data_IF_624050078833
#
_entry.id   IF_624050078833
#
_cell.length_a   1.000
_cell.length_b   1.000
_cell.length_c   1.000
_cell.angle_alpha   90.00
_cell.angle_beta   90.00
_cell.angle_gamma   90.00
#
_symmetry.space_group_name_H-M   'P 1'
#
loop_
_entity.id
_entity.type
_entity.pdbx_description
1 polymer ?
#
# COMPACT_ATOMS: atom_id res chain seq x y z
N UNK A 1 -11.12 12.45 17.27
CA UNK A 1 -12.20 11.27 16.11
C UNK A 1 -12.38 9.79 16.89
N UNK A 2 -13.36 9.66 16.81
CA UNK A 2 -13.27 8.18 17.23
C UNK A 2 -13.73 6.77 16.13
N UNK A 3 -13.85 7.18 14.82
CA UNK A 3 -13.77 6.20 13.85
C UNK A 3 -13.10 7.11 12.88
N UNK A 4 -13.16 5.57 11.94
CA UNK A 4 -11.63 6.02 10.79
C UNK A 4 -12.31 6.49 9.67
N UNK A 5 -11.36 7.55 9.16
CA UNK A 5 -11.71 8.16 7.98
C UNK A 5 -12.11 7.41 6.68
N UNK A 6 -10.86 6.09 6.74
CA UNK A 6 -11.06 4.99 5.33
C UNK A 6 -10.59 4.08 6.02
N UNK A 7 -11.42 2.81 5.75
CA UNK A 7 -10.88 1.60 6.01
C UNK A 7 -10.72 0.67 4.96
N UNK A 8 -9.18 0.48 4.42
CA UNK A 8 -8.94 -0.22 3.29
C UNK A 8 -8.89 -1.67 3.11
N UNK A 9 -9.22 -2.28 2.36
CA UNK A 9 -9.39 -3.95 2.56
C UNK A 9 -8.01 -4.70 1.96
N UNK A 10 -6.78 -5.19 2.25
CA UNK A 10 -5.74 -5.60 2.28
C UNK A 10 -5.84 -6.39 0.58
N UNK A 11 -6.76 -7.02 0.09
CA UNK A 11 -6.84 -7.75 -1.25
C UNK A 11 -6.96 -6.93 -2.30
N UNK A 12 -6.95 -5.21 -2.06
CA UNK A 12 -7.20 -4.56 -3.01
C UNK A 12 -6.54 -3.57 -3.40
N UNK A 13 -5.75 -3.19 -1.86
CA UNK A 13 -4.36 -2.14 -1.76
C UNK A 13 -3.43 -2.12 -2.88
N UNK A 14 -2.83 -1.42 -2.80
CA UNK A 14 -1.44 -1.73 -3.88
C UNK A 14 -0.40 -0.03 -3.35
N UNK A 15 1.07 -0.62 -3.23
CA UNK A 15 1.56 0.79 -3.03
C UNK A 15 2.90 0.81 -4.22
N UNK A 16 3.45 2.32 -4.25
CA UNK A 16 4.16 2.15 -5.57
C UNK A 16 5.17 3.86 -5.53
N UNK A 17 6.05 4.09 -4.90
CA UNK A 17 6.98 4.92 -5.32
C UNK A 17 6.65 5.52 -6.60
N UNK A 18 6.37 7.20 -6.13
CA UNK A 18 6.02 8.50 -7.02
C UNK A 18 6.61 9.61 -6.97
N UNK A 19 7.89 9.94 -6.77
CA UNK A 19 8.32 11.11 -5.99
C UNK A 19 8.16 12.09 -7.43
N UNK A 20 8.39 11.75 -8.48
CA UNK A 20 8.73 13.18 -9.76
C UNK A 20 7.04 13.67 -9.48
N UNK A 21 6.27 12.85 -9.18
CA UNK A 21 4.39 13.09 -9.58
C UNK A 21 3.83 13.62 -8.16
N UNK A 22 4.76 13.41 -6.93
CA UNK A 22 4.31 14.33 -5.65
C UNK A 22 5.37 14.82 -5.45
N UNK A 23 6.31 15.07 -5.96
CA UNK A 23 7.60 16.21 -5.93
C UNK A 23 8.35 15.88 -4.36
N UNK A 24 8.41 15.19 -4.00
CA UNK A 24 9.47 14.46 -2.89
C UNK A 24 9.64 13.22 -2.98
N UNK A 25 11.15 13.28 -2.99
CA UNK A 25 12.15 12.01 -2.90
C UNK A 25 11.50 10.42 -2.82
N UNK A 26 11.03 10.72 -1.03
CA UNK A 26 10.27 10.04 -0.19
C UNK A 26 8.38 9.66 -0.30
N UNK A 27 8.30 9.87 -1.78
CA UNK A 27 6.71 9.98 -1.94
C UNK A 27 6.30 8.42 -2.50
N UNK A 28 5.39 8.13 -2.07
CA UNK A 28 4.70 6.97 -1.85
C UNK A 28 3.32 7.53 -2.31
N UNK A 29 2.83 6.92 -3.23
CA UNK A 29 1.19 6.73 -3.77
C UNK A 29 0.53 5.32 -3.27
N UNK A 30 0.00 5.12 -2.24
CA UNK A 30 -1.13 4.23 -2.12
C UNK A 30 -2.62 3.77 -2.77
N UNK A 31 -2.72 3.32 -3.59
CA UNK A 31 -3.95 2.78 -4.34
C UNK A 31 -4.86 1.54 -4.17
N UNK A 32 -5.93 2.19 -4.34
CA UNK A 32 -7.56 0.96 -3.39
C UNK A 32 -8.37 0.91 -4.46
N UNK A 33 -9.14 -0.33 -4.88
CA UNK A 33 -10.12 0.03 -5.32
C UNK A 33 -11.20 0.09 -3.97
N UNK A 34 -12.57 1.19 -4.37
CA UNK A 34 -13.66 1.65 -3.91
C UNK A 34 -14.92 1.65 -4.67
N UNK A 35 -15.86 1.06 -4.76
CA UNK A 35 -16.68 1.68 -5.72
C UNK A 35 -16.23 0.65 -6.96
N UNK A 36 -15.49 -0.17 -7.33
CA UNK A 36 -15.29 -0.42 -8.59
C UNK A 36 -14.09 1.01 -9.18
N UNK A 37 -13.68 1.83 -8.59
CA UNK A 37 -13.24 3.07 -9.00
C UNK A 37 -11.56 3.23 -7.92
N UNK A 38 -10.82 3.42 -8.93
CA UNK A 38 -9.26 3.12 -8.46
C UNK A 38 -9.53 4.67 -7.75
N UNK A 39 -9.29 4.62 -5.94
CA UNK A 39 -8.81 5.90 -5.08
C UNK A 39 -6.94 6.06 -5.08
N UNK A 40 -6.33 7.01 -5.21
CA UNK A 40 -5.05 7.33 -4.80
C UNK A 40 -5.23 8.39 -3.87
N UNK A 41 -4.40 7.95 -2.73
CA UNK A 41 -3.66 8.90 -2.09
C UNK A 41 -2.40 8.55 -2.15
N UNK A 42 -1.75 10.02 -2.19
CA UNK A 42 -0.56 10.41 -1.61
C UNK A 42 -0.25 10.95 -0.63
N UNK A 43 1.08 10.34 0.23
CA UNK A 43 2.01 10.52 1.86
C UNK A 43 3.26 10.93 0.73
N UNK A 44 3.88 11.29 1.92
CA UNK A 44 5.73 10.99 1.79
C UNK A 44 5.89 11.68 3.40
N UNK A 45 7.10 11.02 3.75
CA UNK A 45 8.09 11.01 4.96
C UNK A 45 9.17 12.02 5.00
N UNK A 46 9.74 12.51 5.74
CA UNK A 46 10.88 13.36 5.74
C UNK A 46 12.05 12.43 5.92
N UNK A 47 11.60 11.13 6.70
CA UNK A 47 13.03 9.79 6.59
C UNK A 47 12.47 8.79 5.47
N UNK A 48 13.43 8.75 4.77
CA UNK A 48 13.32 7.29 3.54
C UNK A 48 13.12 6.21 4.53
N UNK A 49 13.89 6.25 5.95
CA UNK A 49 13.42 4.90 5.96
C UNK A 49 12.13 4.44 6.41
N UNK A 50 11.44 5.70 7.13
CA UNK A 50 9.94 5.56 7.48
C UNK A 50 9.01 4.92 6.43
N UNK A 51 9.60 5.87 5.51
CA UNK A 51 8.41 5.56 4.22
C UNK A 51 8.75 4.16 3.39
N UNK A 52 9.68 3.73 3.52
CA UNK A 52 10.65 2.33 3.21
C UNK A 52 9.87 1.46 3.81
N UNK A 53 9.50 1.20 5.28
CA UNK A 53 9.39 0.60 6.19
C UNK A 53 7.55 0.41 6.20
N UNK A 54 7.07 1.68 5.75
CA UNK A 54 5.62 1.28 5.58
C UNK A 54 5.47 0.98 4.43
N UNK A 55 6.12 0.86 3.75
CA UNK A 55 6.20 0.27 1.92
C UNK A 55 6.07 -1.07 2.07
N UNK A 56 7.34 -1.37 2.80
CA UNK A 56 7.33 -2.98 3.29
C UNK A 56 6.06 -3.66 4.20
N UNK A 57 5.78 -2.85 5.22
CA UNK A 57 4.50 -3.27 5.72
C UNK A 57 3.40 -3.64 5.24
N UNK A 58 2.93 -2.57 4.18
CA UNK A 58 1.66 -2.52 3.14
C UNK A 58 2.23 -3.68 2.16
N UNK A 59 3.13 -4.33 1.86
CA UNK A 59 3.85 -5.48 1.09
C UNK A 59 3.72 -7.13 1.69
N UNK A 60 4.11 -6.77 3.29
CA UNK A 60 4.09 -7.96 4.04
C UNK A 60 2.26 -8.30 4.36
N UNK A 61 1.71 -7.50 4.95
CA UNK A 61 0.15 -7.75 4.78
C UNK A 61 -0.26 -8.07 3.84
N UNK A 62 -0.07 -7.57 2.41
CA UNK A 62 -0.42 -8.49 1.02
C UNK A 62 -0.11 -9.93 1.10
N UNK A 63 1.28 -10.20 1.04
CA UNK A 63 1.86 -11.19 1.28
C UNK A 63 0.89 -12.23 1.84
N UNK A 64 0.91 -12.11 3.23
CA UNK A 64 0.33 -12.87 4.44
C UNK A 64 -1.43 -12.96 3.74
N UNK A 65 -1.84 -12.29 3.45
CA UNK A 65 -3.27 -12.16 3.19
C UNK A 65 -3.27 -13.40 1.42
N UNK A 66 -2.18 -13.23 0.33
CA UNK A 66 -2.01 -14.28 -0.87
C UNK A 66 -1.56 -15.42 0.14
N UNK A 67 -0.52 -15.84 0.92
CA UNK A 67 -0.66 -17.28 1.34
C UNK A 67 -1.84 -17.85 1.85
N UNK A 68 -2.55 -16.81 2.63
CA UNK A 68 -4.06 -17.22 3.06
C UNK A 68 -4.94 -17.54 1.96
N UNK A 69 -4.83 -17.05 1.33
CA UNK A 69 -6.51 -16.66 0.04
C UNK A 69 -5.75 -17.61 -0.59
N UNK A 70 -4.36 -18.30 -1.31
CA UNK A 70 -4.18 -18.96 -2.56
C UNK A 70 -3.52 -20.26 -1.36
N UNK A 71 -3.43 -21.13 -0.65
CA UNK A 71 -2.80 -21.75 -0.01
C UNK A 71 -1.84 -22.90 -0.69
N UNK A 72 -1.86 -22.90 -2.10
CA UNK A 72 -1.36 -24.50 -2.86
C UNK A 72 -0.31 -23.19 -4.02
N UNK A 73 -0.15 -21.71 -3.85
CA UNK A 73 0.59 -20.93 -4.18
C UNK A 73 1.80 -21.21 -4.03
N UNK A 74 2.98 -21.15 -4.95
CA UNK A 74 4.12 -20.92 -4.56
C UNK A 74 4.90 -19.73 -4.36
N UNK A 75 5.84 -19.57 -3.48
CA UNK A 75 6.43 -18.11 -2.79
C UNK A 75 7.20 -17.82 -4.15
N UNK A 76 6.99 -18.17 -5.33
CA UNK A 76 7.45 -17.69 -6.79
C UNK A 76 6.65 -16.91 -6.92
N UNK A 77 7.41 -15.51 -7.67
CA UNK A 77 6.83 -14.62 -8.46
C UNK A 77 5.92 -14.93 -9.42
#
# INVERSE_FOLDING_TARGET
AKEPKAVIKVDTINACFQPDKIGNPNGLQITYLKDNVTRNIFVYHDSSREIVEWFNSIRAAQLHYLKVAFPGATDAE
#
